data_IF_253992194206
#
_entry.id   IF_253992194206
#
_cell.length_a   1.000
_cell.length_b   1.000
_cell.length_c   1.000
_cell.angle_alpha   90.00
_cell.angle_beta   90.00
_cell.angle_gamma   90.00
#
_symmetry.space_group_name_H-M   'P 1'
#
loop_
_entity.id
_entity.type
_entity.pdbx_description
1 polymer ?
#
# COMPACT_ATOMS: atom_id res chain seq x y z
N UNK A 1 0.22 -19.58 2.21
CA UNK A 1 0.35 -18.56 0.93
C UNK A 1 0.15 -17.13 2.26
N UNK A 2 1.08 -16.21 2.06
CA UNK A 2 0.97 -14.78 2.92
C UNK A 2 -0.40 -14.49 2.88
N UNK A 3 -1.12 -14.45 4.20
CA UNK A 3 -2.00 -13.91 4.37
C UNK A 3 -2.31 -11.90 4.66
N UNK A 4 -2.23 -11.62 3.60
CA UNK A 4 -2.37 -10.48 3.45
C UNK A 4 -3.70 -10.02 4.16
N UNK A 5 -4.28 -8.92 4.79
CA UNK A 5 -5.39 -8.38 4.99
C UNK A 5 -5.28 -7.11 4.08
N UNK A 6 -6.13 -6.78 3.19
CA UNK A 6 -6.13 -5.93 2.11
C UNK A 6 -6.80 -4.39 2.81
N UNK A 7 -6.31 -3.76 3.21
CA UNK A 7 -6.73 -2.27 3.47
C UNK A 7 -6.83 -1.37 2.34
N UNK A 8 -6.30 -1.25 1.23
CA UNK A 8 -6.49 -0.43 0.13
C UNK A 8 -5.87 -0.93 -1.16
N UNK A 9 -6.55 -1.31 -2.00
CA UNK A 9 -6.17 -1.95 -3.09
C UNK A 9 -6.66 -0.91 -4.65
N UNK A 10 -5.94 -0.71 -5.51
CA UNK A 10 -6.22 0.10 -6.35
C UNK A 10 -5.48 -0.48 -8.00
N UNK A 11 -6.12 -1.21 -8.44
CA UNK A 11 -4.93 -2.32 -9.45
C UNK A 11 -6.15 -2.18 -10.93
N UNK A 12 -6.05 -2.54 -11.79
CA UNK A 12 -6.34 -3.07 -13.26
C UNK A 12 -5.80 -4.64 -13.31
N UNK A 13 -6.40 -4.94 -14.69
CA UNK A 13 -5.48 -6.50 -14.81
C UNK A 13 -4.21 -6.42 -14.97
N UNK A 14 -3.37 -5.12 -15.54
CA UNK A 14 -2.04 -5.52 -15.44
C UNK A 14 -1.20 -4.72 -14.80
N UNK A 15 -1.93 -3.75 -13.88
CA UNK A 15 -0.57 -2.71 -12.67
C UNK A 15 -1.48 -1.89 -11.69
N UNK A 16 -0.83 -1.65 -10.91
CA UNK A 16 -1.94 -1.14 -9.71
C UNK A 16 -0.59 -1.24 -8.42
N UNK A 17 -1.57 -0.50 -7.43
CA UNK A 17 -1.40 -0.36 -6.04
C UNK A 17 -2.11 -1.09 -4.69
N UNK A 18 -1.15 -1.61 -3.91
CA UNK A 18 -1.82 -2.13 -2.40
C UNK A 18 -1.35 -2.06 -1.49
N UNK A 19 -1.83 -1.31 -0.46
CA UNK A 19 -1.87 -1.54 0.93
C UNK A 19 -2.37 -2.61 1.25
N UNK A 20 -1.60 -3.32 2.54
CA UNK A 20 -1.84 -4.60 2.77
C UNK A 20 -1.27 -4.78 4.30
N UNK A 21 -1.89 -5.25 5.46
CA UNK A 21 -1.23 -6.10 6.69
C UNK A 21 -1.10 -7.54 6.03
N UNK A 22 0.14 -7.60 6.31
CA UNK A 22 0.86 -8.65 6.61
C UNK A 22 0.43 -9.61 7.69
N UNK A 23 -0.72 -10.44 7.98
CA UNK A 23 -0.87 -11.06 9.08
C UNK A 23 0.41 -12.33 9.81
N UNK A 24 1.41 -12.59 9.38
CA UNK A 24 2.29 -13.42 9.97
C UNK A 24 3.61 -12.18 10.66
N UNK A 25 3.59 -11.20 9.92
CA UNK A 25 4.27 -10.21 10.20
C UNK A 25 3.45 -8.70 11.21
N UNK A 26 2.34 -8.31 11.35
CA UNK A 26 2.04 -7.80 11.60
C UNK A 26 1.78 -6.17 11.43
N UNK A 27 2.36 -6.13 10.24
CA UNK A 27 3.14 -5.56 9.73
C UNK A 27 2.55 -4.91 8.22
N UNK A 28 2.97 -3.36 7.81
CA UNK A 28 2.56 -2.86 6.75
C UNK A 28 3.43 -3.17 5.67
N UNK A 29 2.79 -4.18 4.53
CA UNK A 29 3.10 -4.65 3.36
C UNK A 29 2.55 -3.83 2.21
N UNK A 30 3.08 -2.39 1.37
CA UNK A 30 3.00 -2.19 -0.02
C UNK A 30 3.32 -2.62 -1.16
N UNK A 31 2.35 -2.79 -2.28
CA UNK A 31 2.70 -3.33 -3.32
C UNK A 31 2.64 -2.65 -4.38
N UNK A 32 3.44 -2.44 -5.78
CA UNK A 32 3.25 -1.82 -6.87
C UNK A 32 3.56 -3.20 -8.04
N UNK A 33 2.71 -3.17 -8.87
CA UNK A 33 2.93 -4.00 -9.88
C UNK A 33 2.87 -2.95 -11.90
N UNK A 34 3.16 -3.83 -12.22
CA UNK A 34 3.39 -3.50 -13.77
C UNK A 34 3.44 -4.85 -14.29
N UNK A 35 2.58 -4.97 -15.78
CA UNK A 35 3.32 -6.07 -16.57
C UNK A 35 4.53 -6.93 -16.48
N UNK A 36 5.73 -6.23 -16.14
CA UNK A 36 6.72 -6.30 -16.00
C UNK A 36 7.51 -6.08 -15.35
N UNK A 37 7.25 -5.39 -14.41
CA UNK A 37 8.16 -5.00 -12.80
C UNK A 37 6.93 -4.86 -11.75
N UNK A 38 7.39 -5.41 -10.59
CA UNK A 38 6.85 -5.08 -9.23
C UNK A 38 7.74 -4.83 -8.68
N UNK A 39 6.95 -4.18 -7.06
CA UNK A 39 8.39 -4.10 -6.24
C UNK A 39 7.40 -3.51 -5.50
N UNK A 40 8.10 -4.10 -3.35
CA UNK A 40 6.98 -3.95 -2.33
C UNK A 40 8.11 -3.05 -1.54
N UNK A 41 7.50 -2.31 -0.69
CA UNK A 41 7.84 -1.47 0.10
C UNK A 41 7.64 -1.80 1.92
N UNK A 42 7.99 -3.05 2.48
CA UNK A 42 7.84 -3.26 3.98
C UNK A 42 7.90 -2.65 5.15
N UNK A 43 7.34 -2.35 6.21
CA UNK A 43 7.32 -1.88 7.47
C UNK A 43 7.66 -2.63 8.01
N UNK A 44 8.45 -2.56 9.61
CA UNK A 44 8.87 -3.27 10.77
C UNK A 44 7.84 -2.84 12.09
N UNK A 45 7.02 -2.05 12.27
CA UNK A 45 6.11 -2.10 13.29
C UNK A 45 5.32 -2.91 13.32
N UNK A 46 5.10 -3.10 14.41
CA UNK A 46 3.66 -4.17 14.77
C UNK A 46 2.70 -2.78 14.30
N UNK A 47 1.45 -3.33 13.76
CA UNK A 47 0.28 -2.25 13.68
C UNK A 47 -1.23 -2.98 14.50
N UNK A 48 -0.68 -3.97 14.94
CA UNK A 48 -1.97 -4.59 15.52
C UNK A 48 -1.64 -5.15 17.11
N UNK A 49 -1.25 -3.68 17.95
CA UNK A 49 -1.08 -3.22 19.08
C UNK A 49 -1.73 -2.56 20.41
N UNK A 50 -3.36 -2.41 19.74
CA UNK A 50 -4.06 -1.73 20.31
C UNK A 50 -3.86 -0.07 19.80
N UNK A 51 -2.98 0.78 19.60
CA UNK A 51 -3.02 1.86 18.69
C UNK A 51 -3.37 2.33 17.42
N UNK A 52 -3.87 3.62 17.65
CA UNK A 52 -4.38 4.09 16.17
C UNK A 52 -3.39 4.45 15.10
N UNK A 53 -2.46 3.81 14.66
CA UNK A 53 -1.52 4.23 13.27
C UNK A 53 -1.74 5.18 11.99
N UNK A 54 -1.17 5.77 11.79
CA UNK A 54 -0.92 6.56 10.79
C UNK A 54 -0.19 5.98 9.49
N UNK A 55 -0.84 5.41 8.57
CA UNK A 55 -0.39 4.89 7.20
C UNK A 55 -0.01 5.80 5.69
N UNK A 56 1.22 5.89 5.51
CA UNK A 56 1.01 6.97 3.95
C UNK A 56 2.30 5.92 2.80
N UNK A 57 1.74 5.87 1.18
CA UNK A 57 2.37 5.39 0.88
C UNK A 57 2.78 6.70 -0.43
N UNK A 58 3.71 6.80 -0.58
CA UNK A 58 4.79 7.36 -1.68
C UNK A 58 5.14 6.46 -3.14
N UNK A 59 4.58 6.85 -3.99
CA UNK A 59 5.20 6.55 -5.59
C UNK A 59 5.65 7.72 -6.44
N UNK A 60 7.16 7.58 -6.91
CA UNK A 60 7.28 9.06 -7.37
C UNK A 60 9.18 8.41 -7.89
N UNK A 61 9.21 9.32 -9.19
CA UNK A 61 10.89 9.37 -8.89
C UNK A 61 11.71 8.17 -8.90
N UNK A 62 10.70 6.75 -9.85
CA UNK A 62 11.40 5.36 -9.93
C UNK A 62 11.45 4.81 -8.24
N UNK A 63 11.01 5.35 -7.36
CA UNK A 63 10.95 4.80 -5.93
C UNK A 63 9.22 4.52 -5.44
N UNK A 64 9.59 3.05 -4.41
CA UNK A 64 8.02 3.85 -3.28
C UNK A 64 8.40 3.88 -1.78
N UNK A 65 8.08 4.06 -1.13
CA UNK A 65 7.92 3.99 0.00
C UNK A 65 6.86 4.18 0.74
N UNK A 66 6.98 3.25 2.47
CA UNK A 66 5.86 3.25 2.56
C UNK A 66 6.47 3.46 4.13
N UNK A 67 5.20 3.89 4.96
CA UNK A 67 5.59 5.39 6.06
C UNK A 67 4.42 4.61 7.66
N UNK A 68 4.74 4.63 8.88
CA UNK A 68 3.78 4.45 9.35
C UNK A 68 4.39 5.81 10.48
N UNK A 69 3.16 6.13 10.91
CA UNK A 69 3.16 7.57 12.01
C UNK A 69 4.53 8.87 11.75
N UNK A 70 4.07 8.82 10.43
CA UNK A 70 5.18 9.81 9.63
C UNK A 70 6.34 9.70 9.85
N UNK A 71 7.06 8.19 9.94
CA UNK A 71 8.75 7.87 10.15
C UNK A 71 8.46 6.80 8.58
N UNK A 72 10.02 6.97 7.34
CA UNK A 72 9.57 5.75 6.74
C UNK A 72 10.51 4.32 7.24
N UNK A 73 9.48 3.56 6.97
CA UNK A 73 9.74 2.06 7.33
C UNK A 73 10.30 0.97 6.32
N UNK A 74 9.56 1.57 4.69
CA UNK A 74 9.49 0.70 3.89
C UNK A 74 9.94 0.98 2.39
N UNK A 75 11.26 0.64 1.70
CA UNK A 75 10.86 0.88 0.17
C UNK A 75 11.19 0.03 -0.83
N UNK A 76 10.74 0.58 -1.98
CA UNK A 76 11.16 -0.08 -3.17
C UNK A 76 12.00 0.74 -4.38
N UNK A 77 12.44 -0.51 -5.33
CA UNK A 77 12.71 0.19 -6.51
C UNK A 77 11.44 0.02 -6.98
N UNK A 78 10.89 1.17 -7.84
CA UNK A 78 9.97 0.76 -8.91
C UNK A 78 9.87 1.94 -10.41
N UNK A 79 10.73 1.45 -11.36
CA UNK A 79 10.94 1.85 -12.49
C UNK A 79 9.86 2.11 -13.20
N UNK A 80 8.50 1.64 -13.03
CA UNK A 80 6.84 1.94 -13.27
C UNK A 80 6.12 2.54 -13.50
N UNK A 81 5.34 2.92 -14.13
CA UNK A 81 3.91 3.83 -13.60
C UNK A 81 3.01 3.08 -13.39
N UNK A 82 2.64 2.95 -11.97
CA UNK A 82 1.49 2.77 -11.45
C UNK A 82 0.00 2.98 -12.10
N UNK A 83 -0.58 2.60 -12.51
CA UNK A 83 -2.22 3.03 -13.34
C UNK A 83 -3.31 3.56 -12.19
N UNK A 84 -3.36 4.59 -12.31
CA UNK A 84 -4.44 5.04 -11.38
C UNK A 84 -5.97 5.43 -12.60
N UNK A 85 -5.80 5.38 -13.73
CA UNK A 85 -7.29 5.76 -15.01
C UNK A 85 -7.89 4.96 -14.76
N UNK A 86 -8.04 3.69 -13.68
CA UNK A 86 -9.35 3.28 -13.69
C UNK A 86 -10.51 3.94 -13.13
N UNK A 87 -10.02 5.17 -12.54
CA UNK A 87 -11.21 5.90 -11.77
C UNK A 87 -11.38 6.53 -12.83
N UNK A 88 -12.38 7.23 -13.01
CA UNK A 88 -13.35 8.65 -13.69
C UNK A 88 -12.42 9.61 -12.65
N UNK A 89 -11.67 10.52 -13.39
CA UNK A 89 -10.90 11.30 -13.05
C UNK A 89 -11.01 12.68 -12.18
N UNK A 90 -12.57 12.14 -10.97
CA UNK A 90 -13.08 12.81 -10.21
C UNK A 90 -13.35 12.32 -9.05
N UNK A 91 -13.09 11.75 -8.38
CA UNK A 91 -13.01 10.48 -6.86
C UNK A 91 -11.88 11.16 -6.43
N UNK A 92 -11.11 12.02 -5.58
CA UNK A 92 -10.68 12.66 -4.67
C UNK A 92 -10.73 11.08 -3.68
N UNK A 93 -9.63 10.05 -3.40
CA UNK A 93 -9.24 9.47 -2.72
C UNK A 93 -9.41 10.02 -1.17
N UNK A 94 -10.54 9.40 -0.55
CA UNK A 94 -11.18 10.13 0.92
C UNK A 94 -12.14 9.85 1.06
N UNK A 95 -13.13 9.80 0.20
CA UNK A 95 -14.89 9.56 0.46
C UNK A 95 -15.48 7.86 -0.05
N UNK A 96 -14.88 6.86 0.02
CA UNK A 96 -15.53 5.96 -0.45
C UNK A 96 -15.35 4.43 -0.11
N UNK A 97 -13.64 4.25 0.80
CA UNK A 97 -13.42 3.19 1.29
C UNK A 97 -13.75 3.14 2.55
N UNK A 98 -14.73 2.02 2.72
CA UNK A 98 -14.92 1.34 4.42
C UNK A 98 -13.63 1.83 5.16
N UNK A 99 -14.13 2.37 6.34
CA UNK A 99 -12.79 2.31 7.47
C UNK A 99 -13.18 0.81 7.96
N UNK A 100 -11.76 0.16 7.45
CA UNK A 100 -11.78 -1.29 8.12
C UNK A 100 -11.03 -1.09 9.64
N UNK A 101 -12.18 -1.33 10.27
CA UNK A 101 -11.47 -1.62 12.17
C UNK A 101 -10.25 -3.05 11.68
N UNK A 102 -9.61 -2.82 12.50
CA UNK A 102 -8.37 -4.13 12.88
C UNK A 102 -8.63 -4.39 13.87
N UNK A 103 -9.22 -4.96 14.73
CA UNK A 103 -9.39 -6.03 16.13
C UNK A 103 -8.50 -7.12 16.28
#
# INVERSE_FOLDING_TARGET
>A
LPSHQQLFNKSSSTQGISLNLDANSRSLHLEVGAPSVSAAADGSTDLVDDNWHFLAATIGNGALGAYIDGQREGSGSYPGSPDFSSDVATAPVGLGDVLHYIN
#
